data_IF_879177159178
#
_entry.id   IF_879177159178
#
_cell.length_a   1.000
_cell.length_b   1.000
_cell.length_c   1.000
_cell.angle_alpha   90.00
_cell.angle_beta   90.00
_cell.angle_gamma   90.00
#
_symmetry.space_group_name_H-M   'P 1'
#
loop_
_entity.id
_entity.type
_entity.pdbx_description
1 polymer ?
#
# COMPACT_ATOMS: atom_id res chain seq x y z
N UNK A 1 44.13 -53.38 2.47
CA UNK A 1 43.53 -52.01 1.45
C UNK A 1 41.97 -52.42 1.18
N UNK A 2 41.53 -52.15 2.42
CA UNK A 2 40.02 -51.79 2.32
C UNK A 2 39.35 -50.69 2.92
N UNK A 3 39.81 -50.53 3.94
CA UNK A 3 39.17 -49.18 4.59
C UNK A 3 39.65 -47.86 4.45
N UNK A 4 40.56 -47.55 3.21
CA UNK A 4 40.60 -45.83 3.48
C UNK A 4 39.54 -45.40 2.19
N UNK A 5 38.84 -46.26 1.75
CA UNK A 5 38.18 -45.85 0.13
C UNK A 5 36.53 -45.79 0.57
N UNK A 6 36.29 -46.02 2.14
CA UNK A 6 34.89 -45.64 2.09
C UNK A 6 34.74 -44.58 2.95
N UNK A 7 35.98 -43.53 3.66
CA UNK A 7 36.10 -42.50 4.26
C UNK A 7 35.93 -41.43 3.29
N UNK A 8 36.33 -41.24 2.17
CA UNK A 8 36.53 -40.61 1.26
C UNK A 8 35.12 -40.58 0.52
N UNK A 9 34.44 -41.30 0.10
CA UNK A 9 33.08 -41.78 0.18
C UNK A 9 31.91 -40.84 1.38
N UNK A 10 32.25 -41.03 2.21
CA UNK A 10 31.78 -40.48 4.02
C UNK A 10 32.11 -38.70 3.35
N UNK A 11 33.08 -38.41 3.40
CA UNK A 11 33.61 -37.20 3.33
C UNK A 11 32.76 -36.35 2.23
N UNK A 12 32.78 -36.34 1.11
CA UNK A 12 32.30 -36.72 -0.11
C UNK A 12 30.40 -36.08 0.21
N UNK A 13 30.00 -37.51 0.74
CA UNK A 13 28.48 -37.39 1.19
C UNK A 13 28.39 -36.37 2.13
N UNK A 14 29.19 -35.92 2.91
CA UNK A 14 28.96 -34.96 3.58
C UNK A 14 29.07 -33.73 3.39
N UNK A 15 29.84 -33.29 2.21
CA UNK A 15 30.34 -31.56 1.55
C UNK A 15 28.96 -31.65 0.81
N UNK A 16 28.57 -32.85 0.09
CA UNK A 16 27.78 -32.55 -0.87
C UNK A 16 26.19 -32.27 -0.33
N UNK A 17 25.61 -33.18 1.18
CA UNK A 17 24.76 -32.53 2.03
C UNK A 17 24.98 -31.17 2.39
N UNK A 18 26.18 -31.19 3.20
CA UNK A 18 26.11 -29.67 3.60
C UNK A 18 25.98 -28.30 2.00
N UNK A 19 26.50 -28.50 0.91
CA UNK A 19 26.25 -28.20 -0.30
C UNK A 19 25.05 -27.61 -0.43
N UNK A 20 24.39 -28.90 -0.42
CA UNK A 20 22.76 -28.89 -0.76
C UNK A 20 21.76 -27.94 0.30
N UNK A 21 22.38 -27.72 1.24
CA UNK A 21 22.34 -27.49 2.78
C UNK A 21 22.22 -25.90 2.34
N UNK A 22 23.53 -25.33 1.76
CA UNK A 22 23.22 -23.79 1.65
C UNK A 22 22.45 -23.36 0.45
N UNK A 23 21.83 -23.83 -0.40
CA UNK A 23 20.87 -23.38 -1.59
C UNK A 23 19.32 -23.51 -0.95
N UNK A 24 19.37 -23.85 0.28
CA UNK A 24 17.77 -23.96 0.99
C UNK A 24 17.57 -22.66 1.41
N UNK A 25 18.63 -21.50 1.59
CA UNK A 25 18.28 -20.36 2.62
C UNK A 25 18.03 -18.96 2.11
N UNK A 26 18.32 -19.09 0.42
CA UNK A 26 17.74 -17.75 -0.66
C UNK A 26 17.03 -17.81 -0.86
N UNK A 27 15.44 -17.95 -0.18
CA UNK A 27 14.12 -17.61 -0.29
C UNK A 27 14.54 -15.93 0.23
N UNK A 28 15.00 -14.85 0.67
CA UNK A 28 15.14 -13.90 0.55
C UNK A 28 13.46 -13.62 0.33
N UNK A 29 12.55 -13.11 1.48
CA UNK A 29 11.05 -12.72 1.35
C UNK A 29 11.88 -10.98 0.05
N UNK A 30 11.37 -11.46 -0.83
CA UNK A 30 11.51 -9.62 -1.82
C UNK A 30 10.37 -9.57 -1.36
N UNK A 31 10.35 -8.56 -0.45
CA UNK A 31 8.62 -7.82 0.12
C UNK A 31 8.14 -7.14 -1.17
N UNK A 32 6.74 -7.86 -1.51
CA UNK A 32 6.29 -7.15 -2.77
C UNK A 32 6.57 -6.06 -3.02
N UNK A 33 7.04 -5.14 -4.08
CA UNK A 33 7.49 -3.82 -4.08
C UNK A 33 5.72 -2.80 -3.79
N UNK A 34 5.49 -2.10 -2.54
CA UNK A 34 4.55 -1.95 -2.68
C UNK A 34 4.02 -0.71 -4.33
N UNK A 35 2.99 -0.25 -4.61
CA UNK A 35 2.99 0.11 -5.97
C UNK A 35 3.24 2.04 -5.60
N UNK A 36 4.02 2.05 -6.19
CA UNK A 36 4.62 3.89 -6.75
C UNK A 36 3.34 4.24 -7.92
N UNK A 37 2.85 5.16 -7.48
CA UNK A 37 1.64 5.59 -8.39
C UNK A 37 2.01 6.98 -8.86
N UNK A 38 2.07 7.35 -10.14
CA UNK A 38 2.58 8.61 -10.65
C UNK A 38 1.10 9.30 -10.47
N UNK A 39 1.58 10.86 -9.81
CA UNK A 39 0.42 11.92 -9.46
C UNK A 39 0.73 12.99 -10.30
N UNK A 40 2.27 13.29 -10.86
CA UNK A 40 2.66 14.29 -11.77
C UNK A 40 4.20 14.02 -12.04
N UNK A 41 4.91 14.80 -12.86
CA UNK A 41 6.54 14.77 -13.03
C UNK A 41 7.60 14.50 -11.55
N UNK A 42 6.71 15.13 -10.68
CA UNK A 42 7.61 15.41 -9.56
C UNK A 42 6.73 14.71 -8.04
N UNK A 43 5.51 14.24 -8.30
CA UNK A 43 4.87 13.56 -7.16
C UNK A 43 4.54 12.04 -7.30
N UNK A 44 4.56 11.42 -6.78
CA UNK A 44 4.55 9.85 -6.63
C UNK A 44 3.41 9.47 -5.48
N UNK A 45 2.61 8.57 -5.22
CA UNK A 45 2.27 8.36 -4.19
C UNK A 45 2.25 6.38 -3.85
N UNK A 46 2.50 6.30 -2.48
CA UNK A 46 3.03 5.17 -2.44
C UNK A 46 2.39 4.40 -1.21
N UNK A 47 2.40 3.33 -0.99
CA UNK A 47 2.14 2.80 0.49
C UNK A 47 3.00 1.90 1.82
N UNK A 48 3.22 2.56 2.76
CA UNK A 48 3.95 1.34 3.24
C UNK A 48 3.61 0.35 3.56
N UNK A 49 2.64 -0.31 3.81
CA UNK A 49 2.00 -1.08 4.26
C UNK A 49 0.86 -2.04 3.63
N UNK A 50 0.92 -2.98 3.00
CA UNK A 50 -0.19 -4.39 2.87
C UNK A 50 -0.33 -5.28 3.81
N UNK A 51 -1.82 -4.67 4.26
CA UNK A 51 -2.36 -5.59 4.93
C UNK A 51 -2.71 -7.05 4.56
N UNK A 52 -2.35 -8.29 4.62
CA UNK A 52 -2.67 -9.89 3.83
C UNK A 52 -4.11 -9.85 4.17
N UNK A 53 -4.61 -9.88 5.40
CA UNK A 53 -6.30 -10.52 5.68
C UNK A 53 -6.99 -9.75 5.05
N UNK A 54 -6.70 -8.18 5.09
CA UNK A 54 -7.82 -7.59 4.37
C UNK A 54 -7.55 -7.27 2.74
N UNK A 55 -6.41 -7.67 2.66
CA UNK A 55 -6.12 -7.34 0.72
C UNK A 55 -5.93 -6.39 0.78
N UNK A 56 -5.61 -5.17 1.97
CA UNK A 56 -5.85 -3.54 1.30
C UNK A 56 -4.56 -3.00 1.84
N UNK A 57 -4.32 -2.13 0.90
CA UNK A 57 -3.06 -0.87 1.35
C UNK A 57 -3.22 -0.29 2.87
N UNK A 58 -2.25 0.43 3.31
CA UNK A 58 -2.28 1.13 4.77
C UNK A 58 -1.15 2.45 4.24
N UNK A 59 -1.24 3.43 5.63
CA UNK A 59 -0.24 4.29 5.22
C UNK A 59 0.28 5.16 4.31
N UNK A 60 -0.48 5.48 3.55
CA UNK A 60 -0.34 6.34 2.44
C UNK A 60 0.86 7.63 2.76
N UNK A 61 1.98 7.85 1.37
CA UNK A 61 2.56 8.61 1.65
C UNK A 61 2.89 9.53 0.41
N UNK A 62 3.20 10.34 -0.08
CA UNK A 62 3.79 11.51 -1.21
C UNK A 62 4.97 11.30 -1.20
N UNK A 63 5.80 11.02 -2.37
CA UNK A 63 6.69 11.13 -2.74
C UNK A 63 7.77 11.91 -3.82
N UNK A 64 8.25 13.37 -3.52
CA UNK A 64 8.88 13.97 -3.69
C UNK A 64 10.36 14.00 -4.49
N UNK A 65 10.63 13.43 -5.57
CA UNK A 65 12.38 13.37 -5.49
C UNK A 65 12.07 11.95 -4.62
N UNK A 66 13.27 12.27 -3.62
CA UNK A 66 13.99 11.15 -2.87
C UNK A 66 13.47 11.47 -1.78
N UNK A 67 12.66 12.09 -1.12
CA UNK A 67 12.19 12.10 0.20
C UNK A 67 10.69 11.60 0.06
N UNK A 68 9.86 11.66 1.08
CA UNK A 68 9.09 10.85 1.66
C UNK A 68 8.10 11.58 2.71
N UNK A 69 6.62 11.79 2.60
CA UNK A 69 6.00 12.34 3.21
C UNK A 69 4.97 11.56 3.79
N UNK A 70 4.34 11.49 5.03
CA UNK A 70 3.42 11.02 5.95
C UNK A 70 2.35 12.04 5.01
N UNK A 71 0.95 11.35 4.57
CA UNK A 71 -0.28 12.49 4.39
C UNK A 71 -0.84 12.90 5.91
N UNK A 72 -0.93 13.92 6.38
CA UNK A 72 -1.74 14.28 7.63
C UNK A 72 -3.41 14.06 7.51
N UNK A 73 -3.69 13.76 8.30
CA UNK A 73 -5.17 13.21 8.48
C UNK A 73 -5.64 11.96 7.95
N UNK A 74 -4.88 11.35 7.32
CA UNK A 74 -4.94 10.08 6.65
C UNK A 74 -5.40 8.95 8.01
N UNK A 75 -4.71 9.03 8.67
CA UNK A 75 -4.66 8.03 9.69
C UNK A 75 -4.42 6.39 9.59
N UNK A 76 -5.00 5.35 9.78
CA UNK A 76 -4.71 3.88 10.05
C UNK A 76 -5.92 3.26 9.08
N UNK A 77 -6.35 4.33 8.54
CA UNK A 77 -7.36 3.76 7.38
C UNK A 77 -6.92 2.74 6.27
N UNK A 78 -7.45 2.24 5.38
CA UNK A 78 -7.56 1.04 4.49
C UNK A 78 -7.50 1.76 3.18
N UNK A 79 -6.91 1.52 1.90
CA UNK A 79 -7.01 1.68 0.40
C UNK A 79 -6.66 0.64 -0.32
N UNK A 80 -7.48 0.88 -1.48
CA UNK A 80 -7.76 -0.45 -3.09
C UNK A 80 -6.24 -0.23 -3.34
N UNK A 81 -6.02 0.96 -3.18
CA UNK A 81 -3.92 1.07 -3.87
C UNK A 81 -4.17 1.85 -4.68
N UNK A 82 -5.28 2.46 -5.38
CA UNK A 82 -5.59 3.33 -6.44
C UNK A 82 -5.63 5.30 -6.13
N UNK A 83 -5.65 5.94 -6.95
CA UNK A 83 -6.09 7.10 -7.08
C UNK A 83 -6.99 7.38 -7.43
N UNK A 84 -8.15 7.77 -7.02
CA UNK A 84 -9.77 7.49 -7.73
C UNK A 84 -9.39 8.71 -8.62
N UNK A 85 -8.86 10.09 -8.23
CA UNK A 85 -9.13 11.38 -8.85
C UNK A 85 -8.15 12.08 -9.29
N UNK A 86 -6.92 12.84 -9.83
CA UNK A 86 -6.50 14.02 -9.43
C UNK A 86 -6.98 14.64 -10.64
N UNK A 87 -6.69 15.98 -9.35
CA UNK A 87 -7.10 17.33 -10.43
C UNK A 87 -6.22 17.66 -11.55
N UNK A 88 -6.81 18.75 -12.51
CA UNK A 88 -5.93 19.12 -13.54
C UNK A 88 -4.76 19.78 -13.42
N UNK A 89 -4.23 20.31 -12.67
CA UNK A 89 -3.16 21.01 -11.76
C UNK A 89 -2.28 20.18 -10.96
N UNK A 90 -2.80 19.05 -10.75
CA UNK A 90 -2.44 17.88 -9.90
C UNK A 90 -1.90 18.07 -8.48
N UNK A 91 -2.33 19.29 -7.72
CA UNK A 91 -2.48 19.19 -6.85
C UNK A 91 -3.55 18.51 -5.26
N UNK A 92 -4.53 18.24 -5.98
CA UNK A 92 -5.10 16.87 -5.67
C UNK A 92 -5.51 16.46 -5.75
N UNK A 93 -5.63 15.32 -4.59
CA UNK A 93 -6.00 13.69 -5.38
C UNK A 93 -7.31 13.03 -4.59
N UNK A 94 -7.76 12.18 -4.55
CA UNK A 94 -8.81 11.40 -4.24
C UNK A 94 -8.34 9.96 -4.11
N UNK A 95 -8.72 9.57 -2.68
CA UNK A 95 -7.87 8.10 -2.15
C UNK A 95 -9.35 7.89 -1.58
N UNK A 96 -8.94 6.53 -1.55
CA UNK A 96 -10.28 5.61 -0.35
C UNK A 96 -9.57 6.00 1.25
N UNK A 97 -10.52 5.65 1.75
CA UNK A 97 -10.26 5.85 3.60
C UNK A 97 -11.46 4.94 4.26
N UNK A 98 -10.75 3.85 3.72
CA UNK A 98 -11.67 2.54 4.20
C UNK A 98 -11.09 2.30 5.79
N UNK A 99 -12.59 2.63 6.57
CA UNK A 99 -12.11 2.06 7.81
C UNK A 99 -12.58 0.17 7.91
N UNK A 100 -12.06 -0.49 8.20
CA UNK A 100 -12.46 -2.04 8.63
C UNK A 100 -11.48 -2.48 9.57
N UNK A 101 -12.44 -3.70 10.08
CA UNK A 101 -11.78 -4.39 11.43
C UNK A 101 -12.88 -5.22 12.13
N UNK A 102 -12.20 -6.46 12.99
CA UNK A 102 -13.70 -6.55 13.76
C UNK A 102 -14.05 -6.05 15.14
N UNK A 103 -15.30 -5.89 15.40
CA UNK A 103 -16.24 -5.81 16.41
C UNK A 103 -16.70 -6.83 17.04
N UNK A 104 -16.04 -7.07 18.46
CA UNK A 104 -16.27 -7.96 19.35
C UNK A 104 -17.70 -7.43 20.27
N UNK A 105 -18.85 -8.33 20.08
CA UNK A 105 -19.54 -8.15 21.40
C UNK A 105 -19.76 -9.07 22.33
N UNK A 106 -18.58 -9.57 22.86
CA UNK A 106 -18.43 -11.01 23.95
C UNK A 106 -18.36 -12.15 23.35
N UNK A 107 -19.25 -12.64 22.25
CA UNK A 107 -19.96 -14.02 21.91
C UNK A 107 -19.12 -14.25 20.26
N UNK A 108 -19.14 -13.31 19.67
CA UNK A 108 -19.20 -13.19 18.16
C UNK A 108 -17.87 -11.81 17.49
N UNK A 109 -17.32 -12.49 16.42
CA UNK A 109 -16.23 -11.16 15.93
C UNK A 109 -17.11 -11.02 14.63
N UNK A 110 -17.84 -9.93 14.56
CA UNK A 110 -18.29 -9.24 13.34
C UNK A 110 -17.15 -8.63 12.86
N UNK A 111 -17.22 -8.34 11.11
CA UNK A 111 -16.49 -8.07 10.75
C UNK A 111 -16.80 -6.34 10.15
N UNK A 112 -16.55 -5.16 10.27
CA UNK A 112 -16.89 -3.91 10.00
C UNK A 112 -16.49 -3.40 9.19
N UNK A 113 -16.91 -2.57 8.21
CA UNK A 113 -16.57 -1.75 7.01
C UNK A 113 -17.33 -0.80 6.46
N UNK A 114 -16.38 0.28 6.60
CA UNK A 114 -17.39 1.59 6.53
C UNK A 114 -16.46 2.68 4.64
N UNK A 115 -16.48 2.63 4.03
CA UNK A 115 -16.18 3.26 2.84
C UNK A 115 -16.34 4.84 3.02
N UNK A 116 -15.38 4.90 3.07
CA UNK A 116 -15.03 6.85 2.70
C UNK A 116 -14.16 7.01 1.53
N UNK A 117 -13.52 7.98 1.56
CA UNK A 117 -12.65 8.77 0.70
C UNK A 117 -12.60 10.19 1.24
N UNK A 118 -11.12 10.43 0.36
CA UNK A 118 -10.26 11.67 1.64
C UNK A 118 -10.00 12.49 -0.35
N UNK A 119 -9.96 14.06 0.15
CA UNK A 119 -9.12 14.88 -1.00
C UNK A 119 -8.13 14.97 0.01
N UNK A 120 -6.75 15.11 -0.59
CA UNK A 120 -5.56 15.40 0.18
C UNK A 120 -4.84 16.21 -1.19
N UNK A 121 -4.36 17.36 0.19
CA UNK A 121 -3.28 18.46 -0.83
C UNK A 121 -1.93 17.75 -0.89
N UNK A 122 -2.05 17.66 -2.41
CA UNK A 122 -0.68 17.20 -2.62
C UNK A 122 0.93 17.81 -2.07
N UNK A 123 0.45 19.35 -1.94
CA UNK A 123 1.52 20.33 -1.77
C UNK A 123 2.04 20.58 -0.27
N UNK A 124 0.94 19.97 0.47
CA UNK A 124 0.55 20.25 2.36
C UNK A 124 1.11 18.72 2.63
N UNK A 125 0.79 17.91 1.75
CA UNK A 125 0.50 16.55 2.40
C UNK A 125 -0.46 16.27 3.42
N UNK A 126 -1.43 16.46 3.23
CA UNK A 126 -2.93 16.39 4.14
C UNK A 126 -4.10 16.11 3.69
N UNK A 127 -4.62 15.14 4.03
CA UNK A 127 -5.72 15.43 3.89
C UNK A 127 -6.84 16.84 4.40
N UNK A 128 -7.37 17.41 3.23
CA UNK A 128 -7.99 18.74 3.08
C UNK A 128 -9.81 18.10 2.99
N UNK A 129 -10.08 17.10 3.17
CA UNK A 129 -11.79 16.91 3.42
C UNK A 129 -11.83 15.25 3.10
N UNK A 130 -13.05 15.13 3.88
CA UNK A 130 -13.56 13.54 4.18
C UNK A 130 -14.49 13.57 3.85
N UNK A 131 -15.07 12.17 2.79
CA UNK A 131 -16.08 12.53 2.29
C UNK A 131 -16.68 10.83 2.56
N UNK A 132 -18.59 11.10 2.89
CA UNK A 132 -19.00 9.76 2.91
C UNK A 132 -19.41 9.47 1.76
N UNK A 133 -19.85 10.01 0.62
CA UNK A 133 -20.80 10.15 -0.45
C UNK A 133 -19.55 10.93 -1.33
N UNK A 134 -20.15 10.47 -2.86
CA UNK A 134 -19.39 11.34 -4.06
C UNK A 134 -17.91 11.02 -4.13
N UNK A 135 -17.77 9.99 -3.77
CA UNK A 135 -16.39 9.23 -4.17
C UNK A 135 -16.17 9.14 -5.62
N UNK A 136 -17.26 8.72 -6.41
CA UNK A 136 -17.19 8.83 -8.03
C UNK A 136 -17.58 9.89 -8.83
N UNK A 137 -17.07 10.89 -8.44
CA UNK A 137 -16.86 12.06 -9.41
C UNK A 137 -15.51 12.43 -9.62
N UNK A 138 -15.99 13.93 -10.75
CA UNK A 138 -14.81 13.82 -11.65
C UNK A 138 -14.59 15.44 -11.29
N UNK A 139 -12.75 15.30 -11.23
CA UNK A 139 -12.41 16.58 -11.48
C UNK A 139 -12.56 17.41 -12.90
N UNK A 140 -13.46 18.92 -12.61
CA UNK A 140 -13.86 19.66 -14.22
C UNK A 140 -12.32 20.44 -14.01
N UNK A 141 -12.31 21.24 -15.11
CA UNK A 141 -11.11 22.17 -15.34
C UNK A 141 -10.96 23.01 -14.67
N UNK A 142 -11.46 23.58 -13.94
CA UNK A 142 -11.40 24.55 -12.83
C UNK A 142 -10.56 24.27 -11.86
N UNK A 143 -10.28 22.74 -11.91
CA UNK A 143 -9.47 21.89 -10.30
C UNK A 143 -11.11 21.69 -8.93
N UNK A 144 -11.96 21.74 -9.69
CA UNK A 144 -13.02 21.28 -8.91
C UNK A 144 -13.80 20.09 -9.02
N UNK A 145 -13.72 19.54 -7.70
CA UNK A 145 -14.64 18.11 -7.50
C UNK A 145 -16.27 18.21 -7.47
N UNK A 146 -16.65 17.55 -9.03
CA UNK A 146 -17.82 17.11 -9.09
C UNK A 146 -18.74 15.93 -8.73
N UNK A 147 -19.53 16.55 -7.86
CA UNK A 147 -20.35 14.76 -8.14
C UNK A 147 -22.29 15.22 -8.61
N UNK A 148 -22.68 14.60 -9.20
CA UNK A 148 -23.55 14.85 -9.62
C UNK A 148 -24.22 16.02 -9.43
N UNK A 149 -23.29 16.70 -10.57
CA UNK A 149 -23.81 17.97 -11.12
C UNK A 149 -23.31 19.34 -10.43
N UNK A 150 -23.17 18.92 -9.01
CA UNK A 150 -22.99 19.89 -7.85
C UNK A 150 -21.25 20.15 -7.65
N UNK A 151 -20.59 20.91 -7.30
CA UNK A 151 -19.74 21.24 -6.82
C UNK A 151 -19.02 20.72 -5.19
N UNK A 152 -18.66 19.59 -4.88
CA UNK A 152 -18.46 19.14 -3.71
C UNK A 152 -17.17 19.64 -3.05
N UNK A 153 -16.24 19.43 -4.14
CA UNK A 153 -14.97 21.00 -3.55
C UNK A 153 -14.11 21.91 -4.30
N UNK A 154 -14.33 23.30 -4.14
CA UNK A 154 -14.09 24.25 -5.20
C UNK A 154 -12.59 24.25 -5.39
#
# INVERSE_FOLDING_TARGET
MRRYRNKDEVLKKILLLSLLQLFSFVFSQSGRKTPLIPISKSYKLGFKTYNKEFEMYQNPFILNGNKTYKIKGYGMNYSDGGILGISPNSRYIVLDHISKGYVEDGVNKQLYENYLCVIVDVYKKEVIMNMQSDCSGEWNNNNQWISSGKVIFP
#
